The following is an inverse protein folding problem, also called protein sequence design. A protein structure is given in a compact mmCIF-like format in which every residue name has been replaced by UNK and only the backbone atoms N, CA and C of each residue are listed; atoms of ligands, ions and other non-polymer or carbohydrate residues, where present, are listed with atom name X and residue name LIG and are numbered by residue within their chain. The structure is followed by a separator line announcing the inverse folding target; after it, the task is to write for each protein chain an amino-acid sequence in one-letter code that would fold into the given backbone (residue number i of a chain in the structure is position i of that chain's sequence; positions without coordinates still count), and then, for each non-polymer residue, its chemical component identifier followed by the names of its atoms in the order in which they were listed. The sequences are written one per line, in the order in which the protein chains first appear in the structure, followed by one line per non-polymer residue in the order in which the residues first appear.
data_IF_595153511305
#
_entry.id   IF_595153511305
#
_cell.length_a   1.000
_cell.length_b   1.000
_cell.length_c   1.000
_cell.angle_alpha   90.00
_cell.angle_beta   90.00
_cell.angle_gamma   90.00
#
_symmetry.space_group_name_H-M   'P 1'
#
loop_
_entity.id
_entity.type
_entity.pdbx_description
1 polymer ?
#
# COMPACT_ATOMS: atom_id res chain seq x y z
N UNK A 1 -12.28 18.76 27.07
CA UNK A 1 -13.29 18.58 26.79
C UNK A 1 -13.15 17.36 25.91
N UNK A 2 -13.59 16.10 26.03
CA UNK A 2 -13.98 15.01 24.58
C UNK A 2 -15.12 15.89 23.45
N UNK A 3 -14.14 15.71 21.97
CA UNK A 3 -14.85 16.15 21.26
C UNK A 3 -15.70 15.01 20.40
N UNK A 4 -17.38 15.21 20.47
CA UNK A 4 -18.13 14.58 19.59
C UNK A 4 -18.84 15.51 18.70
N UNK A 5 -18.57 14.52 17.47
CA UNK A 5 -18.64 15.01 16.32
C UNK A 5 -19.89 14.76 15.82
N UNK A 6 -21.03 15.37 15.19
CA UNK A 6 -22.26 14.85 14.90
C UNK A 6 -23.30 14.96 16.25
N UNK A 7 -22.67 14.73 17.09
CA UNK A 7 -23.71 14.17 18.35
C UNK A 7 -23.84 12.84 18.72
N UNK A 8 -22.85 12.16 17.42
CA UNK A 8 -23.13 10.71 17.92
C UNK A 8 -21.66 9.93 17.45
N UNK A 9 -20.46 10.51 17.64
CA UNK A 9 -18.80 9.91 17.30
C UNK A 9 -18.10 10.78 18.10
N UNK A 10 -17.86 10.40 19.30
CA UNK A 10 -16.55 10.48 20.02
C UNK A 10 -15.25 10.19 19.58
N UNK A 11 -14.59 11.49 19.11
CA UNK A 11 -13.09 11.22 18.85
C UNK A 11 -12.34 10.91 19.67
N UNK A 12 -11.56 9.87 18.78
CA UNK A 12 -10.80 8.89 19.93
C UNK A 12 -8.90 9.92 19.11
N UNK A 13 -8.68 8.83 19.03
CA UNK A 13 -6.72 8.81 18.95
C UNK A 13 -6.79 9.07 17.34
N UNK A 14 -5.87 9.94 16.62
CA UNK A 14 -5.37 10.25 15.28
C UNK A 14 -4.55 8.80 15.17
N UNK A 15 -5.02 8.38 13.60
CA UNK A 15 -4.30 7.04 13.34
C UNK A 15 -3.67 7.52 11.36
N UNK A 16 -3.83 8.84 11.04
CA UNK A 16 -3.15 8.91 10.25
C UNK A 16 -3.07 10.64 10.01
N UNK A 17 -2.40 11.13 8.78
CA UNK A 17 -2.58 12.37 7.99
C UNK A 17 -2.20 12.38 6.43
N UNK A 18 -2.80 12.45 5.79
CA UNK A 18 -2.71 12.78 4.52
C UNK A 18 -2.74 14.58 4.14
N UNK A 19 -2.32 14.60 2.52
CA UNK A 19 -2.29 15.65 2.10
C UNK A 19 -3.40 17.06 2.17
N UNK A 20 -4.97 16.20 2.47
CA UNK A 20 -6.15 16.57 2.40
C UNK A 20 -6.85 16.30 4.09
N UNK A 21 -5.77 16.59 4.96
CA UNK A 21 -6.48 16.02 6.18
C UNK A 21 -6.07 15.35 7.27
N UNK A 22 -6.73 15.54 8.24
CA UNK A 22 -5.94 14.28 9.58
C UNK A 22 -7.23 13.63 9.79
N UNK A 23 -6.87 12.02 10.18
CA UNK A 23 -7.57 10.71 10.24
C UNK A 23 -7.68 10.59 11.75
N UNK A 24 -8.72 10.03 12.00
CA UNK A 24 -9.12 9.87 13.38
C UNK A 24 -9.52 8.52 13.76
N UNK A 25 -9.41 8.09 14.75
CA UNK A 25 -10.68 6.81 15.26
C UNK A 25 -11.32 7.47 15.70
N UNK A 26 -13.10 6.99 16.09
CA UNK A 26 -14.16 7.84 16.67
C UNK A 26 -14.90 6.01 17.05
N UNK A 27 -15.73 6.33 17.88
CA UNK A 27 -16.91 5.19 18.48
C UNK A 27 -18.10 6.06 18.29
N UNK A 28 -19.10 5.39 17.23
CA UNK A 28 -20.36 5.66 17.59
C UNK A 28 -21.06 5.41 18.87
N UNK A 29 -21.75 6.88 19.94
CA UNK A 29 -21.84 6.40 21.14
C UNK A 29 -23.00 5.47 21.75
N UNK A 30 -23.90 5.12 20.81
CA UNK A 30 -24.73 4.33 21.12
C UNK A 30 -24.32 2.85 20.44
N UNK A 31 -23.89 2.65 19.33
CA UNK A 31 -23.47 1.56 18.55
C UNK A 31 -22.14 0.33 18.71
N UNK A 32 -21.42 1.37 19.79
CA UNK A 32 -19.83 1.08 20.12
C UNK A 32 -19.28 0.91 18.92
N UNK A 33 -20.28 0.96 17.21
CA UNK A 33 -19.14 1.09 16.14
C UNK A 33 -17.90 1.94 16.26
N UNK A 34 -16.57 1.56 15.76
CA UNK A 34 -15.59 2.26 15.30
C UNK A 34 -15.78 2.25 14.00
N UNK A 35 -15.06 3.55 13.77
CA UNK A 35 -15.34 4.42 12.79
C UNK A 35 -13.71 5.12 12.13
N UNK A 36 -13.78 5.81 11.03
CA UNK A 36 -12.45 6.25 10.80
C UNK A 36 -13.04 7.78 10.70
N UNK A 37 -12.63 8.64 10.79
CA UNK A 37 -13.02 9.82 10.70
C UNK A 37 -11.81 10.76 10.15
N UNK A 38 -12.15 11.38 8.90
CA UNK A 38 -11.37 12.18 8.01
C UNK A 38 -12.05 14.04 8.10
N UNK A 39 -10.97 14.50 8.64
CA UNK A 39 -10.90 16.06 9.31
C UNK A 39 -10.70 17.14 8.48
N UNK A 40 -10.56 17.82 7.72
CA UNK A 40 -10.21 19.27 7.18
C UNK A 40 -10.75 20.33 7.44
N UNK A 41 -9.45 21.44 7.43
CA UNK A 41 -9.66 23.03 8.08
C UNK A 41 -10.48 23.25 6.82
N UNK A 42 -11.77 24.36 6.91
CA UNK A 42 -12.01 24.78 5.73
C UNK A 42 -11.50 25.93 5.04
N UNK A 43 -10.51 26.37 5.84
CA UNK A 43 -9.79 27.58 5.86
C UNK A 43 -8.43 27.25 5.42
N UNK A 44 -8.27 26.10 4.90
CA UNK A 44 -7.10 25.49 3.83
C UNK A 44 -7.15 25.82 2.10
N UNK A 45 -6.23 26.52 1.78
CA UNK A 45 -6.18 26.74 0.70
C UNK A 45 -6.92 26.04 -0.29
N UNK A 46 -6.89 24.49 -0.48
CA UNK A 46 -7.67 24.10 -1.24
C UNK A 46 -8.43 23.02 -0.71
N UNK A 47 -9.39 23.10 -0.05
CA UNK A 47 -10.57 22.08 0.58
C UNK A 47 -11.79 21.25 -0.27
N UNK A 48 -10.64 19.56 -0.10
CA UNK A 48 -11.12 18.34 -1.15
C UNK A 48 -12.15 17.92 -0.43
N UNK A 49 -12.66 18.24 0.66
CA UNK A 49 -12.91 16.96 1.97
C UNK A 49 -14.66 16.87 1.48
N UNK A 50 -14.87 17.89 1.40
CA UNK A 50 -16.81 18.10 0.96
C UNK A 50 -17.02 18.01 -0.35
N UNK A 51 -15.78 17.45 -1.65
CA UNK A 51 -15.80 17.31 -3.06
C UNK A 51 -15.55 15.20 -2.85
N UNK A 52 -14.58 15.64 -1.59
CA UNK A 52 -14.93 13.82 -1.56
C UNK A 52 -16.12 13.01 -0.80
N UNK A 53 -16.57 13.78 -0.39
CA UNK A 53 -18.13 13.07 0.77
C UNK A 53 -18.57 13.69 -0.47
N UNK A 54 -18.98 14.13 -1.68
CA UNK A 54 -19.92 13.91 -2.58
C UNK A 54 -19.55 12.46 -3.64
N UNK A 55 -18.56 12.25 -4.12
CA UNK A 55 -17.65 11.15 -4.34
C UNK A 55 -18.30 9.81 -3.94
N UNK A 56 -17.78 9.81 -2.35
CA UNK A 56 -18.39 8.64 -1.90
C UNK A 56 -19.36 8.79 -1.79
N UNK A 57 -20.53 9.39 -1.84
CA UNK A 57 -21.91 9.26 -2.15
C UNK A 57 -22.41 8.95 -3.34
N UNK A 58 -21.56 8.90 -4.30
CA UNK A 58 -22.04 8.76 -5.90
C UNK A 58 -21.48 6.98 -5.61
N UNK A 59 -20.85 6.94 -5.29
CA UNK A 59 -19.93 5.61 -5.54
C UNK A 59 -20.45 4.86 -4.68
N UNK A 60 -21.22 4.87 -3.47
CA UNK A 60 -21.47 3.83 -2.27
C UNK A 60 -22.61 2.58 -2.85
N UNK A 61 -22.22 2.14 -2.49
CA UNK A 61 -22.79 0.52 -2.87
C UNK A 61 -21.72 -0.47 -3.52
N UNK A 62 -20.65 0.25 -4.18
CA UNK A 62 -19.87 -0.56 -5.10
C UNK A 62 -19.21 -1.53 -4.12
N UNK A 63 -18.48 -2.34 -4.45
CA UNK A 63 -17.90 -3.49 -4.29
C UNK A 63 -16.20 -2.69 -3.86
N UNK A 64 -15.83 -2.76 -2.41
CA UNK A 64 -14.52 -2.25 -2.13
C UNK A 64 -14.67 -0.46 -1.93
N UNK A 65 -15.36 0.32 -1.70
CA UNK A 65 -15.73 1.19 -1.58
C UNK A 65 -16.68 1.27 0.01
N UNK A 66 -15.91 1.93 0.65
CA UNK A 66 -16.04 2.32 2.29
C UNK A 66 -17.68 2.61 2.07
N UNK A 67 -18.38 2.69 3.39
CA UNK A 67 -19.85 3.39 3.16
C UNK A 67 -19.48 4.30 4.37
N UNK A 68 -20.19 5.58 3.53
CA UNK A 68 -20.21 6.74 4.51
C UNK A 68 -21.44 6.54 5.84
N UNK A 69 -21.13 7.01 6.85
CA UNK A 69 -21.44 7.12 8.50
C UNK A 69 -22.45 8.39 8.66
N UNK A 70 -21.17 9.72 8.75
CA UNK A 70 -21.58 10.83 8.19
C UNK A 70 -20.83 11.96 7.92
N UNK A 71 -21.17 12.49 7.18
CA UNK A 71 -20.76 13.57 7.08
C UNK A 71 -21.06 15.14 7.09
N UNK A 72 -20.10 16.01 7.59
CA UNK A 72 -21.02 17.74 7.56
C UNK A 72 -19.96 18.44 8.37
N UNK A 73 -20.42 19.63 8.75
CA UNK A 73 -19.73 20.65 8.99
C UNK A 73 -19.34 20.54 10.73
N UNK A 74 -18.39 20.33 11.51
CA UNK A 74 -18.07 20.67 12.70
C UNK A 74 -17.37 21.69 13.23
N UNK A 75 -18.15 22.88 13.87
CA UNK A 75 -17.28 24.09 13.90
C UNK A 75 -16.46 24.81 12.51
N UNK A 76 -15.34 24.83 12.37
CA UNK A 76 -14.50 25.31 11.16
C UNK A 76 -13.87 24.17 10.58
N UNK A 77 -14.40 23.21 10.53
CA UNK A 77 -13.90 21.69 10.09
C UNK A 77 -15.15 21.06 8.89
N UNK A 78 -14.74 20.91 7.93
CA UNK A 78 -15.37 19.56 7.37
C UNK A 78 -14.79 18.12 7.81
N UNK A 79 -16.17 17.79 7.53
CA UNK A 79 -15.99 15.69 8.14
C UNK A 79 -16.54 15.06 7.36
N UNK A 80 -15.99 13.82 7.32
CA UNK A 80 -16.25 12.57 6.29
C UNK A 80 -16.17 11.70 7.70
N UNK A 81 -16.86 10.64 7.91
CA UNK A 81 -17.13 9.54 8.69
C UNK A 81 -16.93 8.59 7.63
N UNK A 82 -16.31 6.96 7.87
CA UNK A 82 -16.48 6.08 6.53
C UNK A 82 -16.29 4.80 7.98
N UNK A 83 -16.46 3.99 7.14
CA UNK A 83 -16.24 2.85 7.45
C UNK A 83 -14.70 2.36 8.07
N UNK A 84 -14.30 1.79 8.90
CA UNK A 84 -12.89 1.75 9.69
C UNK A 84 -12.22 0.49 8.89
N UNK A 85 -11.38 0.74 8.03
CA UNK A 85 -10.72 -0.15 7.47
C UNK A 85 -9.49 -0.83 8.11
N UNK A 86 -9.10 -2.02 7.42
CA UNK A 86 -7.57 -2.50 7.79
C UNK A 86 -6.54 -1.96 7.03
N UNK A 87 -5.12 -2.48 7.21
CA UNK A 87 -3.69 -1.76 6.85
C UNK A 87 -3.78 -1.87 5.50
N UNK A 88 -3.14 -0.34 4.79
CA UNK A 88 -2.75 -0.37 3.39
C UNK A 88 -2.10 -1.41 2.88
N UNK A 89 -2.32 -1.70 1.58
CA UNK A 89 -1.11 -2.22 1.19
C UNK A 89 0.16 -1.76 1.18
N UNK A 90 0.73 -0.65 1.09
CA UNK A 90 1.64 -0.17 1.29
C UNK A 90 2.30 -0.20 2.74
N UNK A 91 1.54 -0.63 4.03
CA UNK A 91 2.07 -1.00 4.92
C UNK A 91 1.92 -2.69 5.24
N UNK A 92 1.28 -3.23 4.29
CA UNK A 92 1.65 -4.55 3.96
C UNK A 92 2.69 -5.17 3.63
N UNK A 93 3.12 -3.89 2.23
CA UNK A 93 4.45 -4.16 1.51
C UNK A 93 5.94 -4.57 2.54
N UNK A 94 5.78 -3.66 3.15
CA UNK A 94 6.55 -3.22 4.12
C UNK A 94 6.53 -4.00 5.36
N UNK A 95 5.71 -4.78 5.92
CA UNK A 95 5.64 -5.70 6.63
C UNK A 95 6.23 -6.61 6.45
N UNK A 96 5.82 -6.80 4.80
CA UNK A 96 6.32 -8.33 4.13
C UNK A 96 7.54 -8.24 3.56
N UNK A 97 8.55 -7.50 4.06
CA UNK A 97 9.88 -7.09 3.57
C UNK A 97 10.31 -6.22 2.02
N UNK A 98 9.04 -5.73 2.19
CA UNK A 98 9.07 -4.53 0.71
C UNK A 98 8.76 -5.19 -0.39
N UNK A 99 8.47 -6.90 -0.34
CA UNK A 99 7.67 -7.77 -1.63
C UNK A 99 6.90 -8.25 -1.30
N UNK A 100 5.74 -8.81 -2.51
CA UNK A 100 5.26 -9.61 -2.56
C UNK A 100 5.28 -10.75 -3.52
N UNK A 101 4.64 -12.11 -3.04
CA UNK A 101 4.71 -12.76 -3.82
C UNK A 101 4.10 -12.51 -5.15
N UNK A 102 4.65 -13.46 -6.41
CA UNK A 102 3.28 -13.29 -7.39
C UNK A 102 2.15 -13.85 -6.89
N UNK A 103 1.99 -14.99 -6.25
CA UNK A 103 0.59 -15.23 -6.08
C UNK A 103 -0.61 -14.28 -5.13
N UNK A 104 0.12 -13.61 -4.63
CA UNK A 104 -0.29 -11.97 -3.59
C UNK A 104 -0.74 -11.36 -4.61
N UNK A 105 0.17 -10.89 -5.97
CA UNK A 105 0.03 -9.94 -6.82
C UNK A 105 -1.11 -9.87 -7.20
N UNK A 106 -1.13 -11.32 -8.02
CA UNK A 106 -2.32 -11.69 -9.30
C UNK A 106 -3.61 -12.01 -8.04
N UNK A 107 -3.50 -12.29 -6.91
CA UNK A 107 -5.01 -12.04 -6.00
C UNK A 107 -5.46 -10.14 -6.20
N UNK A 108 -4.52 -9.61 -5.63
CA UNK A 108 -4.54 -8.10 -5.58
C UNK A 108 -5.03 -7.23 -6.94
N UNK A 109 -4.34 -7.78 -8.06
CA UNK A 109 -4.43 -7.32 -9.30
C UNK A 109 -6.19 -7.42 -9.61
N UNK A 110 -6.02 -8.72 -9.61
CA UNK A 110 -7.83 -8.68 -10.29
C UNK A 110 -8.86 -7.81 -9.43
N UNK A 111 -8.89 -7.63 -8.08
CA UNK A 111 -9.30 -6.77 -7.41
C UNK A 111 -9.17 -5.37 -7.54
N UNK A 112 -8.09 -5.00 -7.81
CA UNK A 112 -7.64 -3.56 -7.65
C UNK A 112 -8.08 -3.05 -9.48
N UNK A 113 -8.08 -3.89 -10.41
CA UNK A 113 -8.35 -3.72 -11.85
C UNK A 113 -10.10 -3.01 -11.31
N UNK A 114 -10.63 -4.32 -10.68
CA UNK A 114 -12.30 -4.22 -11.06
C UNK A 114 -12.61 -2.75 -9.80
N UNK A 115 -11.86 -2.52 -9.12
CA UNK A 115 -12.08 -1.27 -8.06
C UNK A 115 -11.80 -0.34 -8.84
N UNK A 116 -11.04 0.00 -9.83
CA UNK A 116 -10.61 1.11 -11.29
C UNK A 116 -12.15 1.11 -12.01
N UNK A 117 -11.91 0.13 -12.40
CA UNK A 117 -13.35 -0.23 -13.63
C UNK A 117 -14.72 -0.01 -12.93
N UNK A 118 -14.91 -0.19 -11.83
CA UNK A 118 -15.73 0.70 -11.33
C UNK A 118 -16.62 2.08 -10.91
N UNK A 119 -15.00 2.47 -10.60
CA UNK A 119 -14.76 3.91 -10.51
C UNK A 119 -15.09 4.53 -12.03
N UNK A 120 -14.48 4.07 -12.98
CA UNK A 120 -14.50 4.77 -14.57
C UNK A 120 -15.78 4.27 -14.98
N UNK A 121 -16.56 3.58 -14.46
CA UNK A 121 -18.15 3.19 -14.42
C UNK A 121 -19.24 4.00 -14.31
N UNK A 122 -18.42 5.04 -12.89
CA UNK A 122 -19.23 5.79 -12.79
C UNK A 122 -19.04 7.61 -13.05
N UNK A 123 -18.27 7.19 -14.20
CA UNK A 123 -17.57 8.54 -15.05
C UNK A 123 -16.65 9.40 -14.21
N UNK A 124 -15.67 8.49 -13.41
CA UNK A 124 -14.98 9.52 -12.66
C UNK A 124 -13.40 8.60 -12.95
N UNK A 125 -12.58 9.50 -12.65
CA UNK A 125 -10.93 8.91 -12.56
C UNK A 125 -10.38 9.07 -11.18
N UNK A 126 -9.70 8.52 -10.99
CA UNK A 126 -8.80 8.35 -9.24
C UNK A 126 -7.70 9.70 -9.64
N UNK A 127 -7.23 9.47 -10.33
CA UNK A 127 -5.52 10.19 -10.52
C UNK A 127 -4.68 10.13 -9.34
N UNK A 128 -4.53 9.12 -8.68
CA UNK A 128 -3.63 9.16 -7.35
C UNK A 128 -3.63 7.09 -7.37
N UNK A 129 -3.53 6.82 -8.11
CA UNK A 129 -3.39 4.83 -7.40
C UNK A 129 -2.01 4.99 -7.44
N UNK A 130 -2.62 4.40 -6.40
CA UNK A 130 -1.07 3.59 -5.13
C UNK A 130 -1.67 2.86 -3.95
N UNK A 131 -0.51 2.41 -3.94
CA UNK A 131 -0.63 1.23 -2.78
C UNK A 131 -1.23 1.82 -1.37
N UNK A 132 -0.98 2.98 -0.97
CA UNK A 132 -1.68 4.07 0.22
C UNK A 132 -2.94 4.15 -0.21
N UNK A 133 -3.47 4.07 -1.07
CA UNK A 133 -5.23 4.29 -1.44
C UNK A 133 -5.97 2.60 -1.71
N UNK A 134 -5.38 1.93 -1.50
CA UNK A 134 -5.77 0.70 -1.54
C UNK A 134 -5.65 -0.08 -0.03
N UNK A 135 -7.04 -0.57 0.43
CA UNK A 135 -6.60 -0.84 1.89
C UNK A 135 -7.32 -2.34 2.00
N UNK A 136 -6.90 -3.24 2.82
CA UNK A 136 -7.61 -4.47 3.36
C UNK A 136 -8.86 -4.01 4.27
N UNK A 137 -10.02 -4.78 3.87
CA UNK A 137 -11.34 -4.84 4.52
C UNK A 137 -10.64 -5.58 6.36
N UNK A 138 -11.87 -5.57 7.19
CA UNK A 138 -11.62 -5.63 8.82
C UNK A 138 -12.54 -7.51 8.77
N UNK A 139 -12.18 -7.96 9.74
CA UNK A 139 -13.29 -8.99 9.98
C UNK A 139 -13.53 -10.32 8.76
N UNK A 140 -15.19 -10.20 9.11
CA UNK A 140 -15.01 -11.78 7.34
C UNK A 140 -15.13 -10.47 5.74
N UNK A 141 -14.49 -9.24 6.01
CA UNK A 141 -14.03 -8.64 4.83
C UNK A 141 -12.28 -8.57 4.65
N UNK A 142 -11.45 -9.32 5.13
CA UNK A 142 -10.25 -9.42 5.64
C UNK A 142 -10.00 -9.52 4.06
N UNK A 143 -10.30 -9.79 3.53
CA UNK A 143 -9.74 -10.34 2.12
C UNK A 143 -10.16 -9.54 0.85
N UNK A 144 -10.86 -8.56 1.44
CA UNK A 144 -11.26 -7.53 0.24
C UNK A 144 -10.31 -6.08 0.32
N UNK A 145 -10.50 -6.09 -1.15
CA UNK A 145 -9.62 -4.73 -1.29
C UNK A 145 -10.22 -3.25 -1.85
N UNK A 146 -10.04 -2.43 -0.47
CA UNK A 146 -11.06 -1.26 -0.56
C UNK A 146 -10.00 -0.13 -1.86
N UNK A 147 -10.56 1.26 -2.60
CA UNK A 147 -10.02 1.98 -2.50
C UNK A 147 -10.60 2.91 -2.02
N UNK A 148 -9.78 4.46 -1.80
CA UNK A 148 -9.93 5.22 -0.90
C UNK A 148 -9.61 6.59 -1.43
N UNK A 149 -9.67 7.85 -0.79
CA UNK A 149 -9.31 9.13 -1.28
C UNK A 149 -9.72 9.33 -2.56
N UNK A 150 -10.83 10.19 -2.71
CA UNK A 150 -10.78 10.49 -3.61
C UNK A 150 -10.92 12.39 -4.29
N UNK A 151 -10.06 13.15 -3.17
CA UNK A 151 -9.88 14.04 -3.10
C UNK A 151 -9.14 14.71 -4.70
N UNK A 152 -8.40 13.66 -5.65
CA UNK A 152 -7.82 14.41 -6.77
C UNK A 152 -8.78 13.53 -7.45
N UNK A 153 -9.92 12.79 -6.97
CA UNK A 153 -10.55 12.26 -8.25
C UNK A 153 -11.74 13.12 -9.40
N UNK A 154 -11.66 12.78 -10.77
CA UNK A 154 -11.85 14.15 -11.54
C UNK A 154 -13.59 13.34 -12.59
N UNK A 155 -14.38 13.83 -12.87
CA UNK A 155 -15.20 13.36 -13.47
C UNK A 155 -14.57 13.23 -15.30
N UNK A 156 -14.72 12.36 -15.77
CA UNK A 156 -14.22 12.31 -17.33
C UNK A 156 -15.04 12.33 -18.55
N UNK A 157 -16.33 11.61 -18.09
CA UNK A 157 -17.30 11.76 -18.96
C UNK A 157 -18.67 12.41 -18.27
N UNK A 158 -19.52 13.09 -18.75
CA UNK A 158 -20.30 13.93 -18.72
C UNK A 158 -21.73 13.28 -18.40
N UNK A 159 -22.53 13.00 -17.29
CA UNK A 159 -23.48 12.05 -16.98
C UNK A 159 -24.69 12.27 -18.23
N UNK A 160 -25.01 13.21 -18.60
CA UNK A 160 -25.81 13.66 -19.65
C UNK A 160 -25.54 13.02 -21.03
N UNK A 161 -24.76 13.76 -21.22
CA UNK A 161 -24.04 13.77 -22.86
C UNK A 161 -23.70 12.80 -23.55
N UNK A 162 -22.75 11.79 -22.02
CA UNK A 162 -22.04 10.52 -22.06
C UNK A 162 -20.24 11.17 -23.00
N UNK A 163 -20.78 12.12 -23.27
CA UNK A 163 -18.68 12.47 -24.02
C UNK A 163 -17.47 12.81 -22.68
N UNK A 164 -16.83 12.30 -23.33
CA UNK A 164 -15.48 12.47 -22.61
C UNK A 164 -14.70 13.71 -22.98
N UNK A 165 -13.97 14.21 -21.48
CA UNK A 165 -13.85 15.23 -21.89
C UNK A 165 -12.62 15.75 -22.22
N UNK A 166 -12.10 17.10 -22.93
CA UNK A 166 -11.47 17.21 -24.30
C UNK A 166 -9.88 16.89 -23.80
N UNK A 167 -9.47 16.50 -24.41
CA UNK A 167 -7.79 16.21 -25.06
C UNK A 167 -6.81 17.54 -24.42
N UNK A 168 -6.15 17.57 -23.34
CA UNK A 168 -5.40 19.30 -23.31
C UNK A 168 -3.86 18.95 -23.22
N UNK A 169 -3.10 19.90 -23.08
CA UNK A 169 -1.94 19.60 -22.77
C UNK A 169 -1.84 20.83 -21.76
N UNK A 170 -0.24 20.52 -21.32
CA UNK A 170 -0.10 22.05 -20.28
C UNK A 170 -0.14 21.51 -19.14
N UNK A 171 -0.93 20.57 -18.55
CA UNK A 171 -1.47 19.97 -17.20
C UNK A 171 0.09 20.35 -16.22
N UNK A 172 -0.44 20.66 -15.12
CA UNK A 172 0.02 20.35 -14.20
C UNK A 172 -0.14 18.89 -13.68
N UNK A 173 1.50 18.08 -12.89
CA UNK A 173 1.69 16.93 -12.65
C UNK A 173 0.54 16.70 -11.42
N UNK A 174 -0.38 15.64 -11.53
CA UNK A 174 -1.24 15.69 -10.71
C UNK A 174 -1.38 13.94 -9.98
N UNK A 175 -1.34 14.29 -8.85
CA UNK A 175 -1.55 12.41 -7.72
C UNK A 175 0.54 12.62 -7.68
N UNK A 176 0.57 11.58 -7.11
CA UNK A 176 2.43 11.11 -6.77
C UNK A 176 2.89 10.44 -8.02
N UNK A 177 4.44 10.90 -8.22
CA UNK A 177 4.92 11.55 -9.26
C UNK A 177 5.67 9.59 -9.53
N UNK A 178 5.71 9.32 -8.43
CA UNK A 178 6.00 7.53 -8.44
C UNK A 178 5.32 6.47 -9.48
N UNK A 179 4.36 7.01 -9.13
CA UNK A 179 3.20 6.05 -10.10
C UNK A 179 2.50 6.54 -11.17
N UNK A 180 2.37 8.06 -10.94
CA UNK A 180 1.77 8.88 -12.10
C UNK A 180 2.51 8.19 -13.42
N UNK A 181 1.02 8.36 -14.72
CA UNK A 181 1.47 7.70 -15.78
C UNK A 181 2.48 8.68 -16.64
N UNK A 182 3.57 7.97 -18.00
CA UNK A 182 4.12 8.77 -18.44
C UNK A 182 3.45 10.41 -19.55
N UNK A 183 2.57 10.01 -19.77
CA UNK A 183 1.48 11.20 -20.63
C UNK A 183 1.37 11.82 -19.06
N UNK A 184 1.10 12.31 -17.72
CA UNK A 184 0.69 12.88 -16.89
C UNK A 184 2.27 13.70 -16.21
N UNK A 185 3.24 12.79 -16.45
CA UNK A 185 4.68 13.52 -16.60
C UNK A 185 4.96 14.12 -17.91
N UNK A 186 3.67 14.33 -18.90
CA UNK A 186 4.22 15.00 -20.01
C UNK A 186 3.18 16.30 -20.22
N UNK A 187 2.48 16.09 -19.14
CA UNK A 187 1.30 17.28 -18.72
C UNK A 187 0.18 16.91 -19.53
N UNK A 188 -0.04 15.89 -20.26
CA UNK A 188 -1.19 15.43 -20.53
C UNK A 188 -2.32 15.29 -19.99
N UNK A 189 -3.63 15.92 -20.30
CA UNK A 189 -4.44 15.29 -19.32
C UNK A 189 -5.01 14.13 -18.91
N UNK A 190 -4.92 13.81 -17.85
CA UNK A 190 -5.50 12.09 -17.74
C UNK A 190 -6.59 11.74 -17.86
N UNK A 191 -6.74 10.59 -18.12
CA UNK A 191 -7.94 9.61 -18.44
C UNK A 191 -7.74 7.84 -18.35
N UNK A 192 -9.00 7.38 -18.72
CA UNK A 192 -8.92 6.01 -17.86
C UNK A 192 -7.62 5.30 -17.89
N UNK A 193 -7.14 5.86 -19.49
CA UNK A 193 -5.22 4.95 -19.63
C UNK A 193 -4.20 5.29 -18.15
N UNK A 194 -4.62 6.10 -17.75
CA UNK A 194 -3.74 7.06 -16.63
C UNK A 194 -3.75 6.61 -15.29
N UNK A 195 -5.03 5.97 -14.96
CA UNK A 195 -4.86 5.10 -14.00
C UNK A 195 -4.52 3.67 -13.96
N UNK A 196 -5.05 3.05 -15.14
CA UNK A 196 -4.69 1.57 -15.62
C UNK A 196 -3.10 1.97 -15.45
N UNK A 197 -2.19 2.81 -16.11
CA UNK A 197 -0.70 2.34 -16.20
C UNK A 197 -0.01 2.47 -14.68
N UNK A 198 -0.71 3.56 -13.95
CA UNK A 198 -0.20 3.55 -12.57
C UNK A 198 -0.47 2.50 -11.51
N UNK A 199 -1.86 1.76 -12.29
CA UNK A 199 -1.77 0.62 -11.60
C UNK A 199 -0.87 -0.48 -11.89
N UNK A 200 -0.57 -0.28 -13.05
CA UNK A 200 0.84 -1.22 -13.47
C UNK A 200 1.85 -1.37 -12.95
N UNK A 201 1.90 0.00 -12.22
CA UNK A 201 3.54 0.59 -11.87
C UNK A 201 3.71 0.05 -10.45
N UNK A 202 2.52 0.11 -9.46
CA UNK A 202 2.14 -0.54 -8.90
C UNK A 202 2.31 -2.10 -8.16
N UNK A 203 1.77 -2.88 -9.43
CA UNK A 203 2.08 -4.07 -9.00
C UNK A 203 3.99 -4.27 -9.53
N UNK A 204 3.69 -4.05 -10.62
CA UNK A 204 5.81 -3.86 -10.45
C UNK A 204 6.21 -3.32 -8.97
N UNK A 205 5.99 -1.94 -8.75
CA UNK A 205 6.87 -2.24 -7.37
C UNK A 205 5.81 -3.42 -6.29
N UNK A 206 5.32 -3.70 -5.90
CA UNK A 206 4.87 -5.08 -4.98
C UNK A 206 6.03 -6.15 -5.55
N UNK A 207 5.93 -6.56 -7.15
CA UNK A 207 7.17 -7.60 -7.20
C UNK A 207 8.87 -7.29 -7.03
N UNK A 208 9.30 -6.00 -7.62
CA UNK A 208 10.05 -5.96 -7.33
C UNK A 208 10.87 -4.69 -5.82
N UNK A 209 9.96 -4.48 -5.26
CA UNK A 209 10.02 -3.94 -3.69
C UNK A 209 10.53 -2.67 -4.15
N UNK A 210 10.93 -2.06 -5.21
CA UNK A 210 11.41 -0.36 -6.02
C UNK A 210 10.73 -0.40 -7.49
N UNK A 211 11.26 0.74 -7.61
CA UNK A 211 11.11 1.26 -9.28
C UNK A 211 12.19 2.05 -9.97
N UNK A 212 12.88 1.75 -10.65
CA UNK A 212 14.14 2.38 -11.13
C UNK A 212 13.80 4.03 -11.11
N UNK A 213 13.24 5.07 -10.68
CA UNK A 213 12.65 6.19 -10.52
C UNK A 213 13.01 6.45 -9.48
N UNK A 214 12.84 6.02 -8.04
CA UNK A 214 13.03 6.06 -6.68
C UNK A 214 14.56 6.26 -6.48
N UNK A 215 14.51 7.17 -5.51
CA UNK A 215 15.52 7.64 -4.61
C UNK A 215 16.31 8.31 -5.15
N UNK A 216 15.87 9.38 -6.35
CA UNK A 216 16.49 10.26 -7.07
C UNK A 216 16.64 10.98 -6.44
N UNK A 217 18.28 11.23 -6.25
CA UNK A 217 18.94 12.86 -5.57
C UNK A 217 18.30 14.38 -6.38
N UNK A 218 18.16 15.12 -5.98
CA UNK A 218 17.80 16.69 -6.59
C UNK A 218 17.57 17.44 -5.77
N UNK A 219 17.82 19.20 -5.94
CA UNK A 219 17.86 19.99 -5.41
C UNK A 219 16.39 20.71 -4.92
N UNK A 220 15.63 20.80 -6.19
CA UNK A 220 14.65 20.98 -5.82
C UNK A 220 13.18 19.98 -6.27
N UNK A 221 12.23 20.40 -5.50
CA UNK A 221 10.86 19.02 -6.04
C UNK A 221 10.36 19.28 -7.58
N UNK A 222 10.77 20.43 -8.56
CA UNK A 222 10.75 20.56 -9.81
C UNK A 222 11.64 19.64 -10.84
N UNK A 223 13.24 19.57 -10.61
CA UNK A 223 14.21 19.02 -10.82
C UNK A 223 14.01 17.10 -10.28
N UNK A 224 13.47 17.13 -8.97
CA UNK A 224 13.12 15.76 -9.00
C UNK A 224 12.09 15.03 -9.73
N UNK A 225 10.73 16.32 -10.34
CA UNK A 225 9.90 15.47 -11.58
C UNK A 225 10.50 15.60 -12.34
N UNK A 226 11.79 16.13 -13.06
CA UNK A 226 11.81 15.88 -14.19
C UNK A 226 13.10 15.01 -14.16
N UNK A 227 13.60 14.40 -13.15
CA UNK A 227 14.25 13.24 -13.39
C UNK A 227 14.03 11.79 -13.38
N UNK A 228 12.66 12.24 -12.60
CA UNK A 228 11.77 11.00 -12.62
C UNK A 228 11.20 11.00 -13.69
N UNK A 229 10.49 11.95 -14.83
CA UNK A 229 10.05 11.38 -15.63
C UNK A 229 10.99 11.12 -16.51
N UNK A 230 12.00 11.82 -16.82
CA UNK A 230 12.89 10.86 -17.53
C UNK A 230 13.28 9.78 -17.62
N UNK A 231 13.72 9.22 -16.40
CA UNK A 231 13.78 7.78 -16.46
C UNK A 231 12.92 7.16 -16.17
N UNK A 232 11.74 7.42 -16.63
CA UNK A 232 10.60 6.53 -16.50
C UNK A 232 10.21 7.23 -18.32
N UNK A 233 10.27 7.56 -19.02
CA UNK A 233 10.02 8.10 -20.22
C UNK A 233 11.28 6.65 -21.01
N UNK A 234 12.34 7.02 -20.61
CA UNK A 234 13.82 6.18 -20.98
C UNK A 234 13.79 4.87 -20.42
N UNK A 235 13.02 4.40 -19.87
CA UNK A 235 12.88 2.95 -19.43
C UNK A 235 11.92 2.50 -19.90
N UNK A 236 12.53 1.12 -21.56
CA UNK A 236 11.56 0.72 -21.67
C UNK A 236 10.90 -0.43 -20.94
N UNK A 237 9.67 -0.68 -21.78
CA UNK A 237 8.83 -1.63 -20.52
C UNK A 237 9.45 -3.32 -20.11
N UNK A 238 10.26 -3.62 -21.42
CA UNK A 238 11.29 -5.11 -20.79
C UNK A 238 11.85 -5.06 -20.20
N UNK A 239 12.64 -3.55 -20.38
CA UNK A 239 13.91 -3.61 -19.53
C UNK A 239 13.15 -3.50 -17.67
N UNK A 240 11.93 -2.69 -17.40
CA UNK A 240 10.91 -2.63 -16.33
C UNK A 240 10.65 -3.67 -16.39
N UNK A 241 9.70 -4.89 -16.94
CA UNK A 241 9.15 -5.95 -16.81
C UNK A 241 10.31 -7.09 -16.70
N UNK A 242 11.97 -6.80 -16.89
CA UNK A 242 12.94 -7.97 -16.98
C UNK A 242 12.80 -9.11 -15.54
N UNK A 243 12.66 -10.28 -16.52
CA UNK A 243 13.15 -11.04 -14.97
C UNK A 243 11.15 -11.38 -14.11
N UNK A 244 10.64 -10.85 -14.85
CA UNK A 244 8.89 -11.33 -14.24
C UNK A 244 8.11 -11.77 -15.29
N UNK A 245 6.85 -12.54 -15.22
CA UNK A 245 6.19 -12.85 -16.10
C UNK A 245 5.94 -11.98 -16.95
N UNK A 246 5.81 -11.78 -18.68
CA UNK A 246 5.25 -11.52 -19.60
C UNK A 246 4.03 -10.54 -19.54
N UNK A 247 3.03 -11.34 -19.11
CA UNK A 247 2.29 -10.76 -18.90
C UNK A 247 2.18 -9.51 -17.81
N UNK A 248 2.98 -9.00 -17.36
CA UNK A 248 2.99 -7.78 -16.71
C UNK A 248 3.45 -6.60 -17.76
N UNK A 249 4.58 -7.13 -18.59
CA UNK A 249 4.52 -6.34 -19.78
C UNK A 249 3.71 -6.13 -20.68
N UNK A 250 3.13 -6.97 -21.32
CA UNK A 250 1.73 -7.22 -22.03
C UNK A 250 0.57 -5.81 -21.53
N UNK A 251 0.57 -5.96 -20.06
CA UNK A 251 -0.34 -5.30 -19.75
C UNK A 251 0.07 -3.25 -19.92
N UNK A 252 1.09 -3.28 -19.51
CA UNK A 252 2.00 -2.04 -20.02
C UNK A 252 1.77 -1.56 -21.20
N UNK A 253 2.17 -2.31 -22.29
CA UNK A 253 2.17 -2.34 -23.81
C UNK A 253 0.23 -1.73 -23.73
N UNK A 254 -0.52 -2.75 -23.67
CA UNK A 254 -2.10 -2.46 -23.62
C UNK A 254 -2.10 -0.85 -23.26
N UNK A 255 -1.73 -0.87 -21.64
CA UNK A 255 -2.32 0.56 -21.21
C UNK A 255 -1.83 1.98 -22.52
N UNK A 256 -0.39 1.61 -22.35
CA UNK A 256 0.00 2.60 -23.82
C UNK A 256 -0.19 2.59 -24.84
N UNK A 257 -1.19 1.59 -25.37
CA UNK A 257 -1.43 1.59 -27.09
C UNK A 257 -3.08 2.46 -26.58
N UNK A 258 -3.45 2.80 -25.93
CA UNK A 258 -5.10 3.32 -25.58
C UNK A 258 -4.90 4.85 -25.91
N UNK A 259 -5.66 4.83 -26.71
CA UNK A 259 -6.03 6.68 -27.00
C UNK A 259 -6.57 7.37 -25.93
N UNK A 260 -6.84 8.70 -25.91
CA UNK A 260 -6.76 9.12 -24.83
C UNK A 260 -8.51 9.05 -24.00
N UNK A 261 -9.67 8.74 -24.96
CA UNK A 261 -10.72 8.37 -24.57
C UNK A 261 -11.18 7.25 -24.95
N UNK A 262 -10.44 6.23 -25.47
CA UNK A 262 -10.85 5.05 -25.32
C UNK A 262 -11.23 4.14 -24.27
N UNK A 263 -12.34 3.33 -24.60
CA UNK A 263 -13.03 2.22 -23.00
C UNK A 263 -11.82 1.29 -23.24
N UNK A 264 -11.39 1.07 -21.79
CA UNK A 264 -10.19 -0.10 -21.98
C UNK A 264 -11.15 -1.64 -21.88
N UNK A 265 -10.43 -2.91 -22.06
CA UNK A 265 -10.67 -3.87 -21.99
C UNK A 265 -10.20 -4.39 -20.82
N UNK A 266 -11.42 -4.23 -19.38
CA UNK A 266 -11.00 -4.55 -17.82
C UNK A 266 -11.11 -6.26 -18.08
N UNK A 267 -11.82 -6.70 -18.82
CA UNK A 267 -12.04 -7.97 -18.85
C UNK A 267 -10.58 -8.69 -19.35
N UNK A 268 -9.76 -7.99 -20.44
CA UNK A 268 -8.99 -8.26 -20.96
C UNK A 268 -7.79 -8.16 -19.70
N UNK A 269 -7.55 -7.15 -19.48
CA UNK A 269 -6.62 -7.02 -18.68
C UNK A 269 -6.87 -7.99 -16.94
N UNK A 270 -8.03 -8.32 -16.69
CA UNK A 270 -8.35 -9.34 -15.57
C UNK A 270 -7.68 -10.81 -16.48
N UNK A 271 -8.01 -11.18 -17.52
CA UNK A 271 -7.98 -12.53 -18.11
C UNK A 271 -6.25 -12.77 -18.31
N UNK A 272 -5.60 -11.82 -18.56
CA UNK A 272 -3.91 -11.29 -18.28
C UNK A 272 -3.60 -12.26 -17.22
N UNK A 273 -4.12 -11.70 -15.93
CA UNK A 273 -3.32 -12.16 -14.74
C UNK A 273 -4.20 -13.56 -14.06
N UNK A 274 -5.45 -13.64 -14.91
CA UNK A 274 -5.57 -15.44 -14.14
C UNK A 274 -5.48 -16.08 -14.68
N UNK A 275 -5.34 -16.21 -16.38
CA UNK A 275 -4.50 -17.45 -17.20
C UNK A 275 -3.16 -17.85 -16.04
N UNK A 276 -1.91 -16.23 -16.31
CA UNK A 276 -1.01 -16.58 -15.56
C UNK A 276 -1.25 -17.23 -14.11
N UNK A 277 -2.28 -16.68 -13.13
CA UNK A 277 -2.59 -17.65 -11.49
C UNK A 277 -2.78 -18.86 -11.95
N UNK A 278 -3.61 -19.36 -12.92
CA UNK A 278 -3.99 -20.49 -13.66
C UNK A 278 -2.64 -21.56 -13.73
N UNK A 279 -2.18 -21.23 -15.15
CA UNK A 279 -0.77 -21.43 -15.38
C UNK A 279 0.03 -21.71 -14.45
N UNK A 280 0.69 -20.68 -13.18
CA UNK A 280 1.50 -21.13 -11.60
C UNK A 280 1.08 -22.31 -10.84
N UNK A 281 0.04 -23.00 -11.29
CA UNK A 281 -1.02 -23.53 -10.21
C UNK A 281 -1.11 -23.53 -8.77
N UNK A 282 -1.98 -21.43 -8.84
CA UNK A 282 -1.98 -21.51 -7.59
C UNK A 282 -3.62 -21.21 -7.23
N UNK A 283 -4.23 -21.60 -6.03
CA UNK A 283 -5.24 -21.42 -5.80
C UNK A 283 -6.06 -20.33 -5.21
N UNK A 284 -7.05 -19.88 -5.71
CA UNK A 284 -7.64 -18.37 -4.90
C UNK A 284 -8.33 -18.82 -3.54
N UNK A 285 -7.34 -18.75 -2.53
CA UNK A 285 -7.75 -19.04 -1.30
C UNK A 285 -7.58 -18.27 -0.80
N UNK A 286 -7.08 -16.67 -0.96
CA UNK A 286 -6.77 -15.43 -0.09
C UNK A 286 -6.31 -15.43 0.81
N UNK A 287 -5.27 -16.45 0.42
CA UNK A 287 -3.75 -16.71 1.84
C UNK A 287 -2.86 -15.95 1.06
N UNK A 288 -2.99 -14.82 1.65
CA UNK A 288 -1.90 -13.43 0.81
C UNK A 288 -0.42 -13.89 2.22
N UNK A 289 0.74 -12.90 1.84
CA UNK A 289 2.14 -13.11 2.20
C UNK A 289 1.88 -12.66 3.91
N UNK A 290 1.01 -11.55 4.31
CA UNK A 290 1.10 -11.01 5.59
C UNK A 290 0.16 -12.31 6.36
N UNK A 291 -0.37 -13.07 5.46
CA UNK A 291 -1.63 -13.99 6.60
C UNK A 291 -0.51 -14.95 6.55
N UNK A 292 0.40 -15.42 6.16
CA UNK A 292 1.47 -16.62 6.29
C UNK A 292 2.28 -16.20 7.23
N UNK A 293 2.52 -14.34 6.87
CA UNK A 293 4.11 -14.10 8.18
C UNK A 293 3.34 -13.88 9.81
N UNK A 294 1.86 -13.81 9.80
CA UNK A 294 0.82 -13.81 11.05
C UNK A 294 0.64 -15.31 11.76
N UNK A 295 0.43 -16.41 10.60
CA UNK A 295 0.52 -17.54 11.09
C UNK A 295 1.58 -18.01 11.81
N UNK A 296 3.13 -17.86 10.87
CA UNK A 296 4.09 -18.61 11.38
C UNK A 296 4.86 -17.72 12.43
N UNK A 297 4.40 -16.30 13.16
CA UNK A 297 4.76 -15.89 13.91
C UNK A 297 4.01 -16.36 15.52
N UNK A 298 2.60 -16.50 15.20
CA UNK A 298 1.96 -16.96 16.21
C UNK A 298 2.43 -18.78 16.30
N UNK A 299 2.78 -19.24 15.62
CA UNK A 299 3.43 -20.50 16.25
C UNK A 299 4.74 -20.55 16.60
N UNK A 300 5.83 -19.50 16.11
CA UNK A 300 7.23 -19.06 17.28
C UNK A 300 6.45 -18.99 18.61
N UNK A 301 5.50 -18.11 18.85
CA UNK A 301 5.29 -17.52 20.25
C UNK A 301 4.85 -18.84 20.74
N UNK A 302 4.11 -19.38 20.55
CA UNK A 302 3.86 -20.90 20.98
C UNK A 302 5.03 -21.39 21.49
N UNK A 303 5.46 -21.81 20.84
CA UNK A 303 6.70 -23.22 20.75
C UNK A 303 7.95 -22.15 21.95
N UNK A 304 7.91 -20.61 21.81
CA UNK A 304 8.59 -20.12 22.72
C UNK A 304 8.04 -20.31 24.38
N UNK A 305 6.71 -20.54 24.68
CA UNK A 305 6.25 -20.74 25.99
C UNK A 305 6.13 -22.20 26.32
N UNK A 306 6.38 -22.85 25.36
CA UNK A 306 6.18 -24.83 25.48
C UNK A 306 7.77 -24.82 26.09
N UNK A 307 8.91 -24.09 25.67
CA UNK A 307 9.83 -24.89 26.83
C UNK A 307 9.98 -24.48 28.23
N UNK A 308 10.19 -25.57 28.76
CA UNK A 308 10.23 -25.90 30.01
C UNK A 308 11.52 -25.03 31.09
N UNK A 309 11.14 -24.40 32.08
CA UNK A 309 11.98 -23.85 32.63
C UNK A 309 13.10 -24.76 33.09
N UNK A 310 14.07 -24.61 32.57
CA UNK A 310 15.17 -25.79 33.80
C UNK A 310 15.48 -24.72 34.72
N UNK A 311 14.79 -25.50 36.36
CA UNK A 311 15.10 -25.15 37.32
C UNK A 311 16.54 -25.31 37.89
N UNK A 312 17.57 -24.53 38.25
CA UNK A 312 18.56 -24.62 38.43
C UNK A 312 18.90 -25.96 39.99
N UNK A 313 18.93 -27.18 39.74
CA UNK A 313 19.14 -27.86 40.62
C UNK A 313 20.26 -27.50 41.41
N UNK A 314 20.09 -27.10 42.55
CA UNK A 314 21.17 -26.93 43.80
C UNK A 314 22.18 -27.83 43.83
N UNK A 315 22.96 -27.62 43.80
CA UNK A 315 24.55 -28.59 44.07
C UNK A 315 24.53 -28.72 45.43
N UNK A 316 23.93 -30.04 45.67
CA UNK A 316 24.63 -30.50 47.04
C UNK A 316 26.13 -30.93 47.15
N UNK A 317 27.03 -30.81 47.56
CA UNK A 317 28.07 -31.44 47.69
C UNK A 317 28.20 -32.69 48.47
N UNK A 318 28.36 -33.49 47.98
CA UNK A 318 28.83 -35.04 47.89
C UNK A 318 30.33 -35.65 47.29
N UNK A 319 30.97 -36.01 47.96
CA UNK A 319 32.60 -36.62 47.72
C UNK A 319 32.20 -37.51 47.34
N UNK A 320 33.32 -37.98 46.38
CA UNK A 320 33.23 -39.80 45.77
C UNK A 320 33.87 -39.65 44.82
N UNK A 321 34.64 -40.09 44.27
CA UNK A 321 35.81 -41.17 43.41
C UNK A 321 35.08 -41.35 41.89
N UNK A 322 36.00 -41.12 41.22
CA UNK A 322 36.19 -41.44 39.63
C UNK A 322 36.01 -43.64 39.50
N UNK A 323 35.24 -43.51 38.08
CA UNK A 323 36.47 -43.98 37.39
C UNK A 323 36.12 -43.94 35.74
N UNK A 324 37.59 -43.85 35.74
CA UNK A 324 38.03 -43.78 33.72
C UNK A 324 37.11 -44.72 32.92
N UNK A 325 36.84 -44.33 31.70
CA UNK A 325 36.66 -44.84 30.44
C UNK A 325 36.46 -44.44 29.17
N UNK A 326 37.62 -44.52 28.48
CA UNK A 326 37.49 -44.54 26.79
C UNK A 326 36.26 -43.63 26.22
N UNK A 327 37.11 -42.75 25.84
CA UNK A 327 37.24 -42.53 23.81
C UNK A 327 36.93 -43.60 22.80
N UNK A 328 35.66 -42.70 21.98
CA UNK A 328 36.22 -43.08 20.49
C UNK A 328 35.45 -42.11 19.52
N UNK A 329 35.70 -41.13 18.80
CA UNK A 329 35.98 -40.78 17.39
C UNK A 329 35.19 -40.58 16.40
N UNK A 330 34.89 -39.77 16.02
CA UNK A 330 34.50 -39.32 14.65
C UNK A 330 34.74 -37.93 14.25
N UNK A 331 35.99 -37.71 13.53
CA UNK A 331 36.36 -36.12 13.07
C UNK A 331 35.55 -35.96 11.79
N UNK A 332 35.98 -34.86 11.01
CA UNK A 332 36.17 -34.54 9.99
C UNK A 332 34.39 -33.21 9.28
N UNK A 333 34.06 -32.66 8.43
CA UNK A 333 35.23 -31.63 8.06
C UNK A 333 34.98 -30.29 7.82
N UNK A 334 35.93 -30.03 7.85
CA UNK A 334 36.43 -28.06 7.77
C UNK A 334 37.06 -27.99 5.97
N UNK A 335 35.86 -27.35 5.58
CA UNK A 335 36.83 -27.15 4.32
C UNK A 335 36.82 -25.26 4.52
N UNK A 336 38.01 -24.75 4.36
CA UNK A 336 38.23 -23.40 3.72
C UNK A 336 37.98 -22.89 2.84
N UNK A 337 37.24 -21.22 2.31
CA UNK A 337 38.49 -21.11 1.37
C UNK A 337 38.28 -19.71 1.73
N UNK A 338 40.01 -19.13 1.89
CA UNK A 338 39.83 -18.30 1.66
C UNK A 338 40.40 -17.05 0.65
N UNK A 339 39.92 -15.73 0.70
CA UNK A 339 40.69 -14.91 -0.33
C UNK A 339 40.43 -13.34 -0.01
N UNK A 340 41.60 -13.14 0.29
CA UNK A 340 41.68 -11.29 0.37
C UNK A 340 41.27 -10.20 -0.07
N UNK A 341 40.89 -9.47 1.15
CA UNK A 341 41.94 -8.44 1.15
C UNK A 341 41.95 -6.95 -0.14
N UNK A 342 41.68 -5.64 0.11
CA UNK A 342 42.19 -4.44 0.04
C UNK A 342 41.45 -3.48 0.52
N UNK A 343 42.42 -2.95 1.33
CA UNK A 343 42.30 -1.48 2.14
C UNK A 343 42.65 -0.41 1.65
N UNK A 344 41.46 0.60 1.76
CA UNK A 344 41.71 2.10 1.66
C UNK A 344 40.83 3.68 2.19
N UNK A 345 42.24 3.37 3.43
CA UNK A 345 41.46 4.70 4.23
C UNK A 345 41.18 6.13 3.66
N UNK A 346 40.18 6.84 3.72
CA UNK A 346 40.59 8.25 4.73
C UNK A 346 39.42 9.03 4.99
N UNK A 347 39.39 9.23 6.19
CA UNK A 347 39.10 10.40 6.69
C UNK A 347 37.41 11.27 6.42
N UNK A 348 36.83 11.21 7.28
CA UNK A 348 35.42 12.28 7.98
C UNK A 348 35.36 14.11 7.36
N UNK A 349 34.24 14.16 7.44
CA UNK A 349 33.74 15.15 8.33
C UNK A 349 32.15 15.33 8.44
N UNK A 350 32.02 15.77 9.15
CA UNK A 350 30.73 15.67 9.55
C UNK A 350 29.65 16.94 8.61
N UNK A 351 28.47 16.92 8.25
CA UNK A 351 27.55 17.50 8.63
C UNK A 351 25.71 16.78 8.43
N UNK A 352 25.29 16.43 9.86
CA UNK A 352 23.68 16.59 9.78
C UNK A 352 22.78 17.74 9.01
N UNK A 353 22.05 18.07 8.39
CA UNK A 353 20.58 17.98 9.06
C UNK A 353 19.33 16.74 9.16
N UNK A 354 18.81 16.62 10.06
CA UNK A 354 17.79 15.64 10.46
C UNK A 354 16.48 15.95 9.27
N UNK A 355 16.00 14.57 8.87
CA UNK A 355 14.96 14.50 8.20
C UNK A 355 14.09 13.44 8.47
N UNK A 356 14.15 12.92 9.49
CA UNK A 356 13.42 11.68 9.70
C UNK A 356 12.21 11.76 10.66
N UNK A 357 11.42 12.67 10.55
CA UNK A 357 9.83 12.49 11.52
C UNK A 357 8.68 12.57 10.20
N UNK A 358 8.85 12.51 8.58
CA UNK A 358 8.03 12.01 8.74
C UNK A 358 7.64 10.27 8.14
N UNK A 359 8.30 9.17 8.22
CA UNK A 359 8.57 8.02 7.29
C UNK A 359 8.07 7.06 9.21
N UNK A 360 8.91 7.74 10.61
CA UNK A 360 8.36 7.05 11.61
C UNK A 360 6.84 7.07 12.22
N UNK A 361 6.04 7.56 11.66
CA UNK A 361 4.54 7.50 12.30
C UNK A 361 3.88 6.85 11.60
N UNK A 362 3.78 6.88 10.04
CA UNK A 362 3.48 5.83 9.41
C UNK A 362 3.46 4.38 10.25
N UNK A 363 5.20 3.84 9.70
CA UNK A 363 5.33 2.88 10.58
C UNK A 363 4.75 2.29 12.09
N UNK A 364 4.51 3.40 12.85
CA UNK A 364 3.94 3.02 14.21
C UNK A 364 2.54 2.84 13.96
N UNK A 365 1.36 3.26 12.93
CA UNK A 365 0.25 3.27 12.46
C UNK A 365 0.22 2.20 12.18
N UNK A 366 0.58 1.43 10.95
CA UNK A 366 0.66 -0.21 10.43
C UNK A 366 0.79 -1.43 11.60
N UNK A 367 1.53 -1.04 12.60
CA UNK A 367 1.56 -1.92 13.92
C UNK A 367 0.65 -2.48 14.98
N UNK A 368 0.07 -0.72 14.93
CA UNK A 368 -1.12 -0.40 15.93
C UNK A 368 -2.49 -0.97 14.87
N UNK A 369 -2.88 -0.91 14.35
CA UNK A 369 -4.12 -1.61 13.33
C UNK A 369 -4.03 -2.95 12.99
N UNK A 370 -2.68 -3.37 12.74
CA UNK A 370 -2.61 -4.90 13.52
C UNK A 370 -3.10 -5.35 14.43
N UNK A 371 -2.72 -4.22 15.51
CA UNK A 371 -3.18 -4.95 17.10
C UNK A 371 -4.21 -4.76 16.91
N UNK A 372 -5.20 -3.61 16.23
CA UNK A 372 -6.73 -3.43 16.55
C UNK A 372 -7.28 -4.52 16.11
N UNK A 373 -6.71 -5.04 14.98
CA UNK A 373 -7.42 -6.23 14.05
C UNK A 373 -6.92 -7.86 14.88
N UNK A 374 -6.39 -7.36 15.87
CA UNK A 374 -6.38 -8.79 16.69
C UNK A 374 -7.35 -8.93 18.11
N UNK A 375 -7.42 -8.07 17.91
CA UNK A 375 -8.62 -8.04 19.46
C UNK A 375 -10.14 -7.73 18.83
N UNK A 376 -10.52 -8.27 17.98
CA UNK A 376 -11.95 -8.46 17.08
C UNK A 376 -11.84 -9.54 16.88
N UNK A 377 -10.98 -10.30 16.55
CA UNK A 377 -11.10 -11.27 16.14
C UNK A 377 -11.75 -12.84 17.66
#
# INVERSE_FOLDING_TARGET
MERIIGEKYKLGRKIGSGSFGVIYLATHIETFEIVAVKIENRQTRHPQLLYEAKLYTILQGGSGIPNIKWRGVDGNDSVLIIDLLGPSLEDLVVHCGRKFSLKTVLMLADQMITRIEYLHSKGFLHRDIKPDNFLMGLGRKANQVYVIDFGLAKRYRDPVTNRHIPYRENKNLTGTARYASCNTHLGIEQSRRDDLESLGYVLLYFLRGSLPWQGLKADTKKQKYDKIREKKVSTPIEVLCKSLPVEFASYLHYCHSLTFDQRPDYGFLKRLFRDLFTREGYKMDYVFDWTILKYQQTQRSKSQLELPSLHPLSVTTGTGALPKVLNKQAEATKQKISGNFVRGDASATNLKPDNRTGKNVMHKVGKLVLQAASCIS
#
